data_IF_114325119236
#
_entry.id   IF_114325119236
#
_cell.length_a   1.000
_cell.length_b   1.000
_cell.length_c   1.000
_cell.angle_alpha   90.00
_cell.angle_beta   90.00
_cell.angle_gamma   90.00
#
_symmetry.space_group_name_H-M   'P 1'
#
loop_
_entity.id
_entity.type
_entity.pdbx_description
1 polymer ?
#
# COMPACT_ATOMS: atom_id res chain seq x y z
N UNK A 1 5.23 15.48 -3.89
CA UNK A 1 6.57 15.65 -4.61
C UNK A 1 6.85 13.86 -5.37
N UNK A 2 6.42 12.38 -4.92
CA UNK A 2 7.06 11.49 -5.45
C UNK A 2 6.52 11.32 -7.03
N UNK A 3 5.52 12.13 -7.21
CA UNK A 3 5.06 12.06 -8.99
C UNK A 3 5.83 13.33 -9.67
N UNK A 4 6.97 14.22 -8.46
CA UNK A 4 7.03 15.80 -9.57
C UNK A 4 7.58 15.22 -10.57
N UNK A 5 8.90 14.61 -10.33
CA UNK A 5 9.70 14.52 -11.45
C UNK A 5 9.08 14.16 -12.76
N UNK A 6 7.70 12.65 -12.85
CA UNK A 6 7.09 12.39 -13.65
C UNK A 6 6.06 13.07 -14.35
N UNK A 7 5.77 13.77 -13.73
CA UNK A 7 4.19 14.56 -13.93
C UNK A 7 4.58 16.43 -14.38
N UNK A 8 5.89 16.51 -14.03
CA UNK A 8 6.52 17.73 -14.27
C UNK A 8 7.40 18.14 -15.06
N UNK A 9 7.85 18.89 -15.44
CA UNK A 9 9.44 19.34 -16.19
C UNK A 9 10.57 19.88 -15.13
N UNK A 10 10.28 19.38 -13.82
CA UNK A 10 11.42 19.37 -12.65
C UNK A 10 12.72 18.80 -12.94
N UNK A 11 13.91 18.85 -12.69
CA UNK A 11 15.11 17.89 -13.05
C UNK A 11 15.75 17.65 -11.61
N UNK A 12 15.92 16.67 -11.48
CA UNK A 12 16.96 16.16 -10.54
C UNK A 12 17.44 17.64 -10.08
N UNK A 13 18.54 17.98 -10.86
CA UNK A 13 19.71 18.80 -10.03
C UNK A 13 18.40 19.85 -9.76
N UNK A 14 17.46 20.31 -10.07
CA UNK A 14 17.20 21.36 -8.99
C UNK A 14 16.07 20.79 -8.05
N UNK A 15 16.11 19.83 -7.78
CA UNK A 15 15.35 19.39 -6.71
C UNK A 15 16.31 19.08 -5.71
N UNK A 16 17.98 18.67 -5.83
CA UNK A 16 18.99 19.05 -5.16
C UNK A 16 19.50 20.18 -4.67
N UNK A 17 19.28 21.03 -5.39
CA UNK A 17 19.30 22.84 -5.08
C UNK A 17 18.39 23.63 -3.60
N UNK A 18 17.29 22.64 -4.34
CA UNK A 18 15.52 23.10 -3.49
C UNK A 18 15.61 22.48 -1.82
N UNK A 19 15.89 21.18 -2.12
CA UNK A 19 16.18 20.59 -0.96
C UNK A 19 16.80 19.60 -0.28
N UNK A 20 18.16 19.65 -0.89
CA UNK A 20 19.00 18.95 -0.80
C UNK A 20 18.95 17.73 -1.48
N UNK A 21 20.39 16.71 -1.52
CA UNK A 21 20.90 15.49 -1.98
C UNK A 21 20.05 14.38 -1.23
N UNK A 22 19.33 14.36 -0.16
CA UNK A 22 18.96 13.29 0.30
C UNK A 22 17.87 12.84 -0.60
N UNK A 23 16.76 14.51 0.01
CA UNK A 23 15.30 14.23 -1.41
C UNK A 23 15.54 14.03 -2.19
N UNK A 24 16.09 14.01 -3.14
CA UNK A 24 16.54 13.65 -4.89
C UNK A 24 16.91 12.35 -4.78
N UNK A 25 17.79 11.89 -3.63
CA UNK A 25 17.95 10.60 -3.95
C UNK A 25 16.66 9.59 -3.68
N UNK A 26 16.18 10.10 -2.76
CA UNK A 26 14.73 9.47 -2.15
C UNK A 26 13.77 9.48 -3.75
N UNK A 27 13.40 10.25 -4.32
CA UNK A 27 12.63 10.88 -5.38
C UNK A 27 13.18 10.24 -6.55
N UNK A 28 14.14 9.74 -7.01
CA UNK A 28 14.95 9.02 -8.08
C UNK A 28 14.72 7.55 -7.57
N UNK A 29 14.68 7.48 -6.38
CA UNK A 29 14.43 6.02 -5.81
C UNK A 29 13.30 5.55 -6.00
N UNK A 30 12.44 6.57 -5.91
CA UNK A 30 10.70 6.34 -6.24
C UNK A 30 10.60 5.67 -7.59
N UNK A 31 11.01 6.64 -8.49
CA UNK A 31 10.84 6.65 -9.64
C UNK A 31 10.89 5.79 -10.49
N UNK A 32 12.19 5.54 -10.30
CA UNK A 32 13.17 3.94 -10.72
C UNK A 32 12.33 2.77 -10.78
N UNK A 33 11.34 2.46 -9.13
CA UNK A 33 10.61 1.72 -8.86
C UNK A 33 9.14 1.51 -9.50
N UNK A 34 9.03 2.41 -10.35
CA UNK A 34 7.55 2.44 -10.89
C UNK A 34 7.68 1.92 -12.39
N UNK A 35 9.34 2.34 -12.83
CA UNK A 35 9.61 1.81 -14.33
C UNK A 35 9.72 0.08 -13.82
N UNK A 36 10.10 -0.59 -12.89
CA UNK A 36 10.40 -1.95 -12.92
C UNK A 36 9.30 -2.89 -12.71
N UNK A 37 7.66 -1.84 -13.20
CA UNK A 37 6.39 -3.18 -14.04
C UNK A 37 6.64 -4.38 -14.29
N UNK A 38 5.94 -5.46 -13.38
CA UNK A 38 6.17 -6.46 -13.50
C UNK A 38 6.04 -7.18 -14.81
N UNK A 39 7.33 -7.98 -15.64
CA UNK A 39 6.57 -8.75 -16.97
C UNK A 39 6.62 -10.20 -16.59
N UNK A 40 5.97 -10.56 -16.34
CA UNK A 40 5.00 -12.31 -16.27
C UNK A 40 5.87 -13.03 -15.91
N UNK A 41 6.09 -14.00 -14.97
CA UNK A 41 5.89 -15.37 -14.66
C UNK A 41 6.53 -15.18 -13.40
N UNK A 42 5.61 -16.41 -12.36
CA UNK A 42 4.78 -16.22 -10.99
C UNK A 42 6.97 -16.86 -10.09
N UNK A 43 7.31 -17.04 -11.05
CA UNK A 43 9.24 -17.69 -10.52
C UNK A 43 9.65 -16.20 -10.54
N UNK A 44 9.94 -15.61 -11.56
CA UNK A 44 10.42 -14.59 -12.07
C UNK A 44 10.30 -13.59 -10.91
N UNK A 45 8.43 -13.57 -10.54
CA UNK A 45 8.22 -12.19 -9.66
C UNK A 45 8.87 -12.61 -8.12
N UNK A 46 9.57 -13.91 -7.75
CA UNK A 46 9.96 -13.82 -6.43
C UNK A 46 11.68 -13.84 -6.60
N UNK A 47 11.96 -13.50 -7.64
CA UNK A 47 13.91 -13.38 -7.85
C UNK A 47 13.56 -11.93 -7.86
N UNK A 48 12.81 -11.17 -8.85
CA UNK A 48 12.24 -9.51 -9.07
C UNK A 48 12.41 -8.98 -7.89
N UNK A 49 11.55 -9.42 -6.79
CA UNK A 49 11.08 -9.02 -5.41
C UNK A 49 11.63 -8.89 -4.68
N UNK A 50 12.70 -10.29 -4.36
CA UNK A 50 14.33 -10.09 -3.99
C UNK A 50 15.34 -9.22 -4.10
N UNK A 51 15.16 -9.16 -5.30
CA UNK A 51 16.10 -8.12 -5.97
C UNK A 51 15.65 -6.70 -5.49
N UNK A 52 14.42 -6.31 -6.01
CA UNK A 52 13.50 -5.23 -5.76
C UNK A 52 13.83 -4.92 -4.27
N UNK A 53 13.35 -5.57 -2.85
CA UNK A 53 13.28 -5.54 -1.74
C UNK A 53 15.12 -5.28 -1.25
N UNK A 54 15.94 -6.06 -2.08
CA UNK A 54 17.62 -5.84 -1.65
C UNK A 54 17.82 -4.23 -2.29
N UNK A 55 17.85 -3.50 -3.43
CA UNK A 55 17.31 -2.14 -3.58
C UNK A 55 16.99 -1.65 -3.00
N UNK A 56 15.65 -1.96 -2.45
CA UNK A 56 14.80 -1.05 -1.42
C UNK A 56 15.36 -0.80 0.16
N UNK A 57 16.18 -1.83 0.50
CA UNK A 57 17.25 -1.93 1.93
C UNK A 57 18.03 -1.18 1.96
N UNK A 58 18.34 -0.23 0.75
CA UNK A 58 19.56 0.73 0.98
C UNK A 58 18.72 2.18 1.52
N UNK A 59 17.34 2.54 1.70
CA UNK A 59 16.83 3.45 2.05
C UNK A 59 15.31 2.94 2.34
N UNK A 60 15.12 2.69 3.71
CA UNK A 60 13.47 2.40 3.88
C UNK A 60 12.28 3.62 3.92
N UNK A 61 12.96 4.92 3.77
CA UNK A 61 12.09 5.88 3.75
C UNK A 61 11.28 5.66 1.73
N UNK A 62 11.98 5.31 1.02
CA UNK A 62 11.57 5.05 -0.28
C UNK A 62 10.27 3.90 -0.49
N UNK A 63 10.22 2.91 0.71
CA UNK A 63 9.42 2.08 1.13
C UNK A 63 8.20 2.56 1.57
N UNK A 64 8.61 3.15 2.54
CA UNK A 64 7.64 3.64 3.27
C UNK A 64 6.71 4.92 2.32
N UNK A 65 7.09 5.78 1.52
CA UNK A 65 6.54 6.53 0.42
C UNK A 65 5.66 5.88 -0.11
N UNK A 66 6.34 4.48 -0.64
CA UNK A 66 5.57 3.98 -1.82
C UNK A 66 4.70 3.34 -0.91
N UNK A 67 4.58 3.05 0.09
CA UNK A 67 3.07 2.08 1.12
C UNK A 67 2.24 3.02 1.62
N UNK A 68 2.46 4.18 1.59
CA UNK A 68 1.67 5.44 1.75
C UNK A 68 1.22 6.03 0.63
N UNK A 69 1.82 5.76 -0.60
CA UNK A 69 0.93 6.01 -2.13
C UNK A 69 0.14 5.13 -1.97
N UNK A 70 0.50 3.68 -2.38
CA UNK A 70 -0.52 2.73 -2.60
C UNK A 70 -1.31 2.44 -1.74
N UNK A 71 -1.49 3.08 -0.64
CA UNK A 71 -2.72 2.88 0.73
C UNK A 71 -3.79 4.14 0.10
N UNK A 72 -3.00 5.51 -0.40
CA UNK A 72 -3.85 6.32 -0.80
C UNK A 72 -4.77 5.82 -2.26
N UNK A 73 -4.17 5.28 -2.84
CA UNK A 73 -4.46 4.41 -4.25
C UNK A 73 -5.47 3.44 -3.96
N UNK A 74 -5.35 2.60 -3.06
CA UNK A 74 -6.45 1.73 -2.66
C UNK A 74 -7.17 2.14 -2.00
N UNK A 75 -7.44 3.70 -1.10
CA UNK A 75 -8.92 4.26 -0.77
C UNK A 75 -9.83 4.97 -1.65
N UNK A 76 -8.55 4.95 -3.19
CA UNK A 76 -9.78 5.82 -4.04
C UNK A 76 -10.05 4.87 -5.71
N UNK A 77 -9.90 3.76 -5.32
CA UNK A 77 -9.81 3.01 -6.41
C UNK A 77 -11.24 3.08 -6.87
N UNK A 78 -12.40 3.56 -6.80
CA UNK A 78 -13.76 3.29 -6.75
C UNK A 78 -14.14 3.96 -8.39
N UNK A 79 -13.06 4.87 -9.11
CA UNK A 79 -13.41 5.45 -10.33
C UNK A 79 -12.82 4.37 -11.11
N UNK A 80 -12.15 3.51 -11.03
CA UNK A 80 -11.71 2.38 -11.88
C UNK A 80 -12.46 1.32 -12.14
N UNK A 81 -12.61 0.92 -13.97
CA UNK A 81 -13.19 -0.02 -13.94
C UNK A 81 -12.73 -1.40 -13.14
N UNK A 82 -13.76 -2.32 -13.52
CA UNK A 82 -13.55 -3.20 -12.12
C UNK A 82 -12.65 -4.31 -12.62
N UNK A 83 -12.10 -4.59 -13.88
CA UNK A 83 -11.05 -5.29 -14.25
C UNK A 83 -9.29 -4.57 -13.78
N UNK A 84 -9.45 -2.99 -14.06
CA UNK A 84 -8.33 -2.25 -13.00
C UNK A 84 -8.53 -2.48 -11.45
N UNK A 85 -9.46 -2.62 -10.95
CA UNK A 85 -9.08 -2.71 -9.58
C UNK A 85 -9.15 -3.70 -8.83
N UNK A 86 -9.65 -5.20 -9.85
CA UNK A 86 -9.08 -6.03 -9.44
C UNK A 86 -7.74 -6.37 -9.22
N UNK A 87 -6.91 -6.04 -10.66
CA UNK A 87 -5.42 -6.42 -10.94
C UNK A 87 -4.75 -5.25 -10.05
N UNK A 88 -5.19 -3.93 -9.42
CA UNK A 88 -4.35 -3.59 -8.59
C UNK A 88 -4.34 -4.09 -7.00
N UNK A 89 -5.61 -4.09 -6.76
CA UNK A 89 -5.89 -4.78 -5.70
C UNK A 89 -4.96 -6.36 -5.09
N UNK A 90 -5.02 -6.97 -6.33
CA UNK A 90 -4.03 -8.24 -6.11
C UNK A 90 -2.77 -8.10 -6.48
N UNK A 91 -1.95 -7.04 -6.71
CA UNK A 91 -0.82 -6.38 -6.68
C UNK A 91 -0.97 -5.82 -5.03
N UNK A 92 -1.38 -5.34 -4.73
CA UNK A 92 -1.69 -5.11 -3.51
C UNK A 92 -1.36 -6.09 -2.58
N UNK A 93 -2.29 -6.89 -2.45
CA UNK A 93 -2.03 -8.28 -1.88
C UNK A 93 -0.63 -8.89 -2.17
N UNK A 94 -0.17 -9.65 -3.34
CA UNK A 94 0.90 -9.90 -3.57
C UNK A 94 1.94 -9.45 -3.32
N UNK A 95 2.66 -8.24 -3.19
CA UNK A 95 3.45 -6.81 -3.24
C UNK A 95 3.59 -6.71 -1.85
N UNK A 96 2.36 -5.52 -1.33
CA UNK A 96 2.72 -4.33 -0.70
C UNK A 96 2.27 -4.59 0.61
N UNK A 97 1.17 -5.67 1.01
CA UNK A 97 0.94 -6.58 1.95
C UNK A 97 1.60 -7.06 2.61
N UNK A 98 2.66 -7.98 2.25
CA UNK A 98 4.31 -8.84 2.81
C UNK A 98 4.84 -7.71 3.15
N UNK A 99 4.91 -6.56 2.20
CA UNK A 99 5.99 -5.67 3.10
C UNK A 99 5.60 -4.83 3.81
N UNK A 100 4.64 -4.10 4.22
CA UNK A 100 3.97 -3.83 5.21
C UNK A 100 4.16 -4.61 6.74
N UNK A 101 3.58 -5.91 6.52
CA UNK A 101 4.22 -7.17 7.36
C UNK A 101 5.47 -7.08 7.45
N UNK A 102 6.46 -7.16 6.49
CA UNK A 102 7.85 -7.42 6.88
C UNK A 102 8.79 -6.37 7.67
N UNK A 103 7.79 -5.17 7.45
CA UNK A 103 8.31 -3.75 8.22
C UNK A 103 7.54 -3.32 9.47
N UNK A 104 6.79 -4.29 10.44
CA UNK A 104 5.71 -4.24 11.19
C UNK A 104 4.83 -3.48 11.39
N UNK A 105 4.80 -2.62 10.02
CA UNK A 105 3.36 -1.77 10.40
C UNK A 105 2.32 -2.45 9.81
N UNK A 106 1.76 -2.96 10.94
CA UNK A 106 0.31 -3.56 11.24
C UNK A 106 -0.91 -3.02 10.76
N UNK A 107 -0.69 -1.73 11.13
CA UNK A 107 -2.40 -0.66 10.57
C UNK A 107 -2.08 -0.50 8.94
N UNK A 108 -0.56 -0.36 8.42
CA UNK A 108 -0.80 -0.66 6.60
C UNK A 108 -1.42 -1.69 5.97
N UNK A 109 -1.03 -3.02 6.74
CA UNK A 109 -0.99 -4.04 6.49
C UNK A 109 -2.41 -4.54 6.43
N UNK A 110 -3.29 -4.39 7.52
CA UNK A 110 -4.57 -4.81 7.46
C UNK A 110 -5.35 -3.48 6.81
N UNK A 111 -5.42 -2.28 6.63
CA UNK A 111 -5.75 -1.42 5.90
C UNK A 111 -5.42 -2.06 4.27
N UNK A 112 -4.69 -1.94 3.72
CA UNK A 112 -4.32 -2.83 2.18
C UNK A 112 -4.85 -4.32 2.10
N UNK A 113 -5.13 -4.86 3.20
CA UNK A 113 -5.88 -6.06 3.05
C UNK A 113 -7.46 -5.82 3.21
N UNK A 114 -8.13 -5.24 3.59
CA UNK A 114 -9.76 -4.83 4.07
C UNK A 114 -9.50 -4.14 2.30
N UNK A 115 -8.81 -3.30 1.70
CA UNK A 115 -9.21 -2.40 1.09
C UNK A 115 -9.11 -3.48 -0.52
N UNK A 116 -8.27 -4.13 -0.74
CA UNK A 116 -7.97 -5.16 -1.49
C UNK A 116 -9.36 -5.99 -1.51
N UNK A 117 -9.74 -6.56 -0.34
CA UNK A 117 -10.46 -7.43 -0.14
C UNK A 117 -11.95 -7.18 -0.55
N UNK A 118 -12.29 -5.98 -0.27
CA UNK A 118 -12.96 -4.74 -0.86
C UNK A 118 -13.00 -5.00 -2.58
N UNK A 119 -12.19 -4.36 -3.21
CA UNK A 119 -11.70 -4.54 -4.78
C UNK A 119 -12.39 -5.57 -5.13
N UNK A 120 -11.48 -6.79 -4.80
CA UNK A 120 -11.47 -7.87 -5.65
C UNK A 120 -13.01 -8.94 -5.59
N UNK A 121 -14.01 -8.34 -3.93
CA UNK A 121 -14.42 -9.40 -4.01
C UNK A 121 -16.06 -8.24 -3.24
N UNK A 122 -16.54 -6.94 -3.69
CA UNK A 122 -16.97 -6.20 -3.12
C UNK A 122 -18.88 -6.72 -2.83
N UNK A 123 -19.32 -7.60 -3.35
CA UNK A 123 -20.36 -8.12 -2.43
C UNK A 123 -20.25 -9.14 -1.21
N UNK A 124 -18.75 -9.67 -1.29
CA UNK A 124 -18.67 -10.69 -0.08
C UNK A 124 -18.19 -10.18 1.06
N UNK A 125 -17.68 -8.91 1.02
CA UNK A 125 -17.11 -7.82 1.78
C UNK A 125 -18.12 -6.91 2.33
N UNK A 126 -19.47 -6.84 1.86
CA UNK A 126 -20.69 -6.17 1.67
C UNK A 126 -20.94 -6.76 3.34
N UNK A 127 -21.32 -8.37 2.85
CA UNK A 127 -22.31 -9.07 3.54
C UNK A 127 -21.16 -9.15 5.02
N UNK A 128 -19.77 -9.09 5.19
CA UNK A 128 -18.58 -9.31 6.15
C UNK A 128 -19.34 -8.32 6.56
N UNK A 129 -19.14 -6.85 6.17
CA UNK A 129 -18.98 -5.78 6.98
C UNK A 129 -20.17 -5.79 7.78
N UNK A 130 -21.18 -6.19 7.16
CA UNK A 130 -22.49 -6.11 8.28
C UNK A 130 -22.77 -6.92 9.80
N UNK A 131 -21.85 -8.60 8.98
CA UNK A 131 -21.71 -9.43 10.44
C UNK A 131 -21.19 -8.63 11.28
N UNK A 132 -19.73 -8.10 11.03
CA UNK A 132 -18.61 -7.60 11.62
C UNK A 132 -19.01 -6.53 13.09
N UNK A 133 -19.94 -5.26 12.16
CA UNK A 133 -20.30 -4.14 12.73
C UNK A 133 -21.43 -4.74 13.64
N UNK A 134 -22.52 -6.19 13.53
CA UNK A 134 -23.20 -6.84 14.46
C UNK A 134 -22.79 -6.70 15.94
N UNK A 135 -21.46 -7.79 15.49
CA UNK A 135 -21.32 -8.49 16.23
C UNK A 135 -20.03 -7.58 17.06
N UNK A 136 -19.63 -6.54 16.56
CA UNK A 136 -19.11 -5.64 17.32
C UNK A 136 -19.97 -4.74 18.18
N UNK A 137 -20.84 -4.48 17.88
CA UNK A 137 -21.70 -4.01 19.04
C UNK A 137 -21.94 -4.49 19.84
N UNK A 138 -22.50 -5.77 20.31
CA UNK A 138 -22.55 -6.98 21.18
C UNK A 138 -21.51 -7.26 21.48
N UNK A 139 -20.20 -6.74 21.58
CA UNK A 139 -18.93 -6.65 22.32
C UNK A 139 -19.03 -5.39 23.06
N UNK A 140 -19.10 -4.83 22.15
CA UNK A 140 -19.12 -3.34 22.71
C UNK A 140 -20.10 -3.18 24.34
N UNK A 141 -21.33 -3.30 24.43
CA UNK A 141 -21.89 -3.55 25.31
C UNK A 141 -21.85 -4.34 26.26
N UNK A 142 -20.85 -5.39 25.99
CA UNK A 142 -20.74 -6.50 26.97
C UNK A 142 -18.92 -5.90 28.20
N UNK A 143 -18.34 -5.14 26.89
CA UNK A 143 -17.39 -4.33 27.87
C UNK A 143 -17.59 -3.27 29.40
N UNK A 144 -18.70 -2.53 28.04
CA UNK A 144 -19.28 -1.82 28.73
C UNK A 144 -19.84 -1.98 30.34
N UNK A 145 -20.62 -3.12 30.47
CA UNK A 145 -21.53 -3.86 31.34
C UNK A 145 -20.24 -4.19 32.48
N UNK A 146 -19.28 -4.81 31.80
CA UNK A 146 -18.39 -5.10 32.92
C UNK A 146 -16.84 -3.95 33.54
N UNK A 147 -16.85 -3.13 32.43
CA UNK A 147 -16.80 -2.09 33.25
C UNK A 147 -17.77 -1.02 34.23
N UNK A 148 -18.93 -1.52 34.06
CA UNK A 148 -19.53 -0.95 35.45
C UNK A 148 -19.83 -1.68 36.50
N UNK A 149 -19.29 -2.90 36.18
CA UNK A 149 -19.47 -4.04 37.50
C UNK A 149 -17.91 -3.78 38.17
N UNK A 150 -16.66 -3.27 37.87
CA UNK A 150 -15.30 -2.61 38.50
C UNK A 150 -15.34 -1.84 38.94
#
# INVERSE_FOLDING_TARGET
MHDVIEDTPYTEEQLKEEFGASVAEIVDGVSKLDKLKFRTRQEAQVENFRKMILAMTRDIRVVLIKLADRTHNMRTLGSLRPDKRRRIAKETLEIYCPLAHRLGIEHIKNELEDLSFQAMHPHRYEVLKKLVDVARSNRQDLIERISQEI
#
